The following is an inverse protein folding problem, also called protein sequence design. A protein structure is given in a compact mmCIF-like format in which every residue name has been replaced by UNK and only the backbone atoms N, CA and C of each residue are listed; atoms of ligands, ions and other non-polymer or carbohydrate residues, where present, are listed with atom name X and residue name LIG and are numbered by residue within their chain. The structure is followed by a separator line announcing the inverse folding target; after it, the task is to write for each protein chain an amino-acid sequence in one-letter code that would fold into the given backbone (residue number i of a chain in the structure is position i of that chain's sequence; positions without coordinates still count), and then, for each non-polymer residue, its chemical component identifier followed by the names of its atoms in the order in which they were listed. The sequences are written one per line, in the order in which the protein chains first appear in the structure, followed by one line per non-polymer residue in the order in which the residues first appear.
data_IF_473050553877
#
_entry.id   IF_473050553877
#
_cell.length_a   1.000
_cell.length_b   1.000
_cell.length_c   1.000
_cell.angle_alpha   90.00
_cell.angle_beta   90.00
_cell.angle_gamma   90.00
#
_symmetry.space_group_name_H-M   'P 1'
#
loop_
_entity.id
_entity.type
_entity.pdbx_description
1 polymer ?
#
# COMPACT_ATOMS: atom_id res chain seq x y z
N UNK A 1 17.38 -22.39 -28.04
CA UNK A 1 16.89 -22.09 -26.33
C UNK A 1 16.15 -22.89 -25.53
N UNK A 2 16.08 -22.97 -24.19
CA UNK A 2 15.80 -23.84 -23.31
C UNK A 2 15.00 -22.64 -23.06
N UNK A 3 13.16 -22.46 -22.70
CA UNK A 3 12.55 -21.64 -22.32
C UNK A 3 12.97 -21.46 -20.93
N UNK A 4 13.38 -21.96 -19.94
CA UNK A 4 13.77 -21.82 -18.63
C UNK A 4 15.27 -20.68 -18.68
N UNK A 5 15.76 -20.26 -19.63
CA UNK A 5 16.59 -19.15 -19.70
C UNK A 5 16.18 -17.82 -19.63
N UNK A 6 15.02 -18.08 -19.82
CA UNK A 6 14.35 -16.61 -19.84
C UNK A 6 13.91 -16.37 -18.35
N UNK A 7 13.33 -16.82 -17.73
CA UNK A 7 12.98 -16.88 -16.38
C UNK A 7 13.46 -16.28 -15.25
N UNK A 8 12.75 -15.10 -15.19
CA UNK A 8 12.61 -14.50 -13.97
C UNK A 8 12.02 -14.55 -12.36
N UNK A 9 13.21 -14.44 -11.64
CA UNK A 9 12.46 -14.95 -10.40
C UNK A 9 11.65 -13.57 -9.91
N UNK A 10 10.30 -13.45 -10.07
CA UNK A 10 9.48 -12.95 -9.09
C UNK A 10 9.74 -13.03 -7.61
N UNK A 11 8.65 -11.75 -7.10
CA UNK A 11 9.13 -11.74 -5.78
C UNK A 11 8.41 -13.33 -4.57
N UNK A 12 7.78 -13.83 -5.19
CA UNK A 12 7.49 -15.31 -4.33
C UNK A 12 8.16 -15.78 -4.35
N UNK A 13 9.23 -16.17 -5.61
CA UNK A 13 10.09 -17.04 -5.90
C UNK A 13 11.35 -16.73 -4.45
N UNK A 14 11.92 -15.02 -4.22
CA UNK A 14 13.06 -14.74 -3.72
C UNK A 14 12.33 -15.30 -2.23
N UNK A 15 10.89 -14.58 -1.67
CA UNK A 15 10.83 -15.13 -0.85
C UNK A 15 10.73 -16.06 0.00
N UNK A 16 10.47 -17.40 -0.93
CA UNK A 16 10.28 -19.17 -1.25
C UNK A 16 11.55 -19.40 -0.94
N UNK A 17 12.81 -19.34 -1.94
CA UNK A 17 13.41 -19.87 -2.28
C UNK A 17 14.95 -18.81 -2.30
N UNK A 18 15.31 -17.83 -1.82
CA UNK A 18 16.11 -17.06 -2.10
C UNK A 18 17.32 -17.71 -2.87
N UNK A 19 18.12 -18.83 -2.47
CA UNK A 19 18.74 -19.46 -3.36
C UNK A 19 18.97 -20.31 -4.74
N UNK A 20 18.08 -20.58 -4.79
CA UNK A 20 17.43 -20.58 -6.13
C UNK A 20 17.35 -19.79 -7.24
N UNK A 21 16.33 -18.65 -6.41
CA UNK A 21 16.35 -17.55 -7.23
C UNK A 21 17.72 -16.97 -7.77
N UNK A 22 18.35 -16.79 -6.75
CA UNK A 22 19.87 -15.87 -6.83
C UNK A 22 20.59 -16.50 -8.35
N UNK A 23 20.45 -18.33 -8.50
CA UNK A 23 21.03 -19.18 -9.26
C UNK A 23 20.66 -18.47 -10.57
N UNK A 24 19.60 -18.30 -10.51
CA UNK A 24 18.64 -17.47 -11.72
C UNK A 24 19.79 -16.96 -13.37
N UNK A 25 19.89 -17.07 -14.44
CA UNK A 25 20.28 -16.20 -15.35
C UNK A 25 19.59 -14.93 -15.31
N UNK A 26 20.07 -13.81 -15.36
CA UNK A 26 19.69 -12.71 -15.12
C UNK A 26 18.64 -12.18 -13.72
N UNK A 27 19.01 -12.85 -12.77
CA UNK A 27 18.60 -13.16 -11.38
C UNK A 27 18.87 -11.66 -10.71
N UNK A 28 17.87 -9.99 -10.43
CA UNK A 28 18.65 -8.93 -9.61
C UNK A 28 17.81 -9.46 -8.27
N UNK A 29 18.95 -9.87 -7.46
CA UNK A 29 18.14 -9.74 -6.02
C UNK A 29 17.87 -8.48 -5.66
N UNK A 30 16.29 -8.45 -4.47
CA UNK A 30 15.50 -7.66 -4.15
C UNK A 30 16.59 -6.61 -3.50
N UNK A 31 16.44 -5.04 -3.03
CA UNK A 31 17.18 -4.20 -2.23
C UNK A 31 16.81 -4.92 -0.94
N UNK A 32 18.09 -4.96 -0.14
CA UNK A 32 17.76 -5.33 1.34
C UNK A 32 17.40 -3.57 2.01
N UNK A 33 16.80 -3.69 3.09
CA UNK A 33 16.71 -2.77 4.34
C UNK A 33 18.26 -2.61 5.04
N UNK A 34 18.58 -1.65 5.34
CA UNK A 34 19.93 -1.47 5.92
C UNK A 34 19.84 -2.11 6.92
N UNK A 35 20.97 -3.21 7.22
CA UNK A 35 20.82 -4.02 8.46
C UNK A 35 20.19 -4.96 7.87
N UNK A 36 19.08 -5.47 7.45
CA UNK A 36 18.38 -6.51 6.64
C UNK A 36 19.37 -7.69 6.07
N UNK A 37 19.13 -8.82 6.72
CA UNK A 37 19.39 -10.07 5.99
C UNK A 37 18.75 -11.17 5.35
N UNK A 38 18.00 -11.78 4.51
CA UNK A 38 17.11 -12.48 4.06
C UNK A 38 17.13 -14.05 4.62
N UNK A 39 18.39 -14.29 5.52
CA UNK A 39 18.39 -15.45 6.37
C UNK A 39 17.40 -15.06 7.49
N UNK A 40 17.01 -14.13 8.07
CA UNK A 40 16.40 -13.87 9.24
C UNK A 40 15.09 -13.42 9.13
N UNK A 41 14.66 -14.24 7.61
CA UNK A 41 13.31 -14.13 7.40
C UNK A 41 13.09 -12.81 5.56
N UNK A 42 12.07 -12.77 5.22
CA UNK A 42 11.26 -12.03 4.00
C UNK A 42 10.00 -11.79 4.49
N UNK A 43 10.00 -10.77 3.67
CA UNK A 43 8.51 -9.93 3.94
C UNK A 43 7.75 -9.82 2.27
N UNK A 44 7.19 -10.29 1.92
CA UNK A 44 6.31 -10.25 0.30
C UNK A 44 5.76 -9.54 0.52
N UNK A 45 5.48 -8.17 0.00
CA UNK A 45 3.87 -7.30 -0.19
C UNK A 45 3.27 -7.93 -1.53
N UNK A 46 1.79 -8.18 -1.35
CA UNK A 46 1.03 -8.40 -2.80
C UNK A 46 -0.15 -7.19 -2.50
N UNK A 47 0.17 -6.15 -3.69
CA UNK A 47 -0.87 -5.52 -3.35
C UNK A 47 -2.00 -4.98 -4.11
N UNK A 48 -2.85 -5.10 -3.66
CA UNK A 48 -3.84 -4.79 -4.58
C UNK A 48 -4.12 -6.26 -5.26
N UNK A 49 -4.59 -7.29 -4.28
CA UNK A 49 -5.07 -8.79 -5.18
C UNK A 49 -6.63 -8.34 -5.67
N UNK A 50 -7.24 -7.47 -5.25
CA UNK A 50 -8.83 -7.76 -5.99
C UNK A 50 -8.50 -7.15 -7.33
N UNK A 51 -7.57 -7.02 -8.10
CA UNK A 51 -7.59 -6.12 -8.79
C UNK A 51 -6.62 -7.24 -10.00
N UNK A 52 -5.75 -8.19 -9.71
CA UNK A 52 -5.33 -9.07 -10.31
C UNK A 52 -6.81 -10.33 -11.11
N UNK A 53 -6.45 -11.18 -11.69
CA UNK A 53 -7.27 -12.07 -12.43
C UNK A 53 -7.77 -13.08 -10.87
N UNK A 54 -8.89 -13.67 -12.07
CA UNK A 54 -9.93 -14.47 -10.56
C UNK A 54 -8.73 -15.63 -10.48
N UNK A 55 -8.11 -15.77 -10.87
CA UNK A 55 -7.39 -17.13 -10.74
C UNK A 55 -5.96 -17.08 -9.92
N UNK A 56 -5.55 -16.06 -10.00
CA UNK A 56 -4.43 -15.79 -9.17
C UNK A 56 -4.80 -15.54 -7.48
N UNK A 57 -5.67 -15.66 -7.08
CA UNK A 57 -6.13 -15.73 -5.61
C UNK A 57 -6.43 -17.11 -5.02
N UNK A 58 -6.38 -18.19 -6.07
CA UNK A 58 -6.82 -19.33 -6.22
C UNK A 58 -4.96 -20.06 -6.27
N UNK A 59 -4.73 -20.06 -7.44
CA UNK A 59 -3.22 -20.33 -7.28
C UNK A 59 -2.17 -19.77 -6.22
N UNK A 60 -2.28 -18.56 -5.79
CA UNK A 60 -1.54 -18.30 -4.78
C UNK A 60 -1.97 -19.03 -3.51
N UNK A 61 -3.18 -19.67 -2.80
CA UNK A 61 -3.38 -21.02 -2.11
C UNK A 61 -2.79 -21.91 -1.69
N UNK A 62 -2.74 -22.34 -3.59
CA UNK A 62 -2.15 -23.25 -3.35
C UNK A 62 -0.77 -23.22 -3.50
N UNK A 63 0.12 -22.41 -3.94
CA UNK A 63 1.69 -21.68 -3.68
C UNK A 63 1.77 -22.04 -1.81
N UNK A 64 1.08 -20.58 -1.45
CA UNK A 64 0.95 -20.70 0.48
C UNK A 64 0.81 -21.63 1.13
N UNK A 65 0.11 -22.84 0.80
CA UNK A 65 -0.31 -23.58 1.35
C UNK A 65 0.73 -24.94 1.46
N UNK A 66 1.64 -24.88 -0.02
CA UNK A 66 2.34 -26.40 -0.01
C UNK A 66 3.56 -25.78 -0.01
N UNK A 67 3.86 -24.41 -0.01
CA UNK A 67 5.25 -23.46 -0.08
C UNK A 67 5.92 -24.06 -0.88
N UNK A 68 5.06 -24.35 -2.26
CA UNK A 68 5.73 -24.50 -3.67
C UNK A 68 5.12 -23.94 -4.66
N UNK A 69 5.62 -24.12 -6.46
CA UNK A 69 5.40 -23.75 -7.35
C UNK A 69 5.93 -24.35 -8.28
N UNK A 70 5.05 -24.65 -9.53
CA UNK A 70 6.31 -25.19 -9.93
C UNK A 70 5.91 -24.09 -11.80
N UNK A 71 7.49 -23.11 -11.53
CA UNK A 71 6.89 -22.35 -12.99
C UNK A 71 7.39 -23.27 -13.83
N UNK A 72 6.78 -22.29 -15.44
CA UNK A 72 7.04 -23.02 -16.54
C UNK A 72 7.83 -23.50 -17.27
N UNK A 73 8.42 -24.23 -17.82
CA UNK A 73 9.66 -24.56 -18.39
C UNK A 73 10.61 -25.17 -17.65
N UNK A 74 10.20 -25.31 -16.60
CA UNK A 74 11.07 -26.00 -15.59
C UNK A 74 10.61 -27.36 -15.40
N UNK A 75 11.44 -28.05 -15.02
CA UNK A 75 11.81 -29.34 -14.72
C UNK A 75 11.09 -29.91 -13.35
N UNK A 76 11.78 -28.98 -11.96
CA UNK A 76 11.59 -29.30 -11.07
C UNK A 76 10.81 -27.98 -10.15
N UNK A 77 9.77 -28.18 -9.34
CA UNK A 77 9.46 -27.35 -8.61
C UNK A 77 10.22 -26.54 -7.65
N UNK A 78 9.66 -25.35 -7.41
CA UNK A 78 10.52 -24.51 -6.75
C UNK A 78 9.83 -24.84 -5.15
N UNK A 79 10.43 -25.45 -3.84
CA UNK A 79 10.40 -25.26 -2.89
C UNK A 79 10.58 -24.61 -1.54
N UNK A 80 9.87 -23.98 -0.86
CA UNK A 80 10.55 -23.06 0.19
C UNK A 80 11.63 -24.27 1.08
N UNK A 81 12.52 -23.15 1.19
CA UNK A 81 13.87 -23.50 1.88
C UNK A 81 14.07 -22.58 2.95
N UNK A 82 13.88 -22.47 4.14
CA UNK A 82 14.87 -21.87 5.30
C UNK A 82 13.48 -21.24 5.74
N UNK A 83 13.20 -20.01 6.56
CA UNK A 83 12.50 -19.17 7.19
C UNK A 83 10.93 -19.19 6.06
N UNK A 84 10.40 -19.59 6.28
CA UNK A 84 8.45 -18.80 5.68
C UNK A 84 8.49 -17.49 5.53
N UNK A 85 8.64 -17.18 4.59
CA UNK A 85 8.12 -15.14 4.27
C UNK A 85 6.77 -14.92 4.62
N UNK A 86 7.20 -13.87 5.39
CA UNK A 86 5.66 -13.23 5.87
C UNK A 86 4.98 -12.36 4.95
N UNK A 87 4.18 -12.94 4.68
CA UNK A 87 3.02 -12.23 3.06
C UNK A 87 2.08 -11.53 3.69
N UNK A 88 2.27 -10.29 3.21
CA UNK A 88 1.19 -9.29 3.29
C UNK A 88 0.51 -9.12 2.09
N UNK A 89 -1.00 -8.93 2.67
CA UNK A 89 -1.86 -8.42 0.98
C UNK A 89 -2.73 -7.64 1.45
N UNK A 90 -2.67 -6.80 0.54
CA UNK A 90 -4.01 -5.56 0.89
C UNK A 90 -4.50 -5.76 -0.72
N UNK A 91 -5.90 -5.34 -0.02
CA UNK A 91 -7.19 -5.32 -1.19
C UNK A 91 -8.13 -3.94 -0.73
N UNK A 92 -8.50 -3.10 -1.93
CA UNK A 92 -9.84 -2.38 -1.19
C UNK A 92 -10.81 -2.56 -1.72
N UNK A 93 -11.10 -4.28 -1.83
CA UNK A 93 -12.41 -4.67 -2.19
C UNK A 93 -13.08 -4.25 -2.84
N UNK A 94 -12.83 -4.22 -4.24
CA UNK A 94 -13.31 -3.57 -5.61
C UNK A 94 -13.94 -4.56 -5.83
N UNK A 95 -13.32 -5.65 -5.95
CA UNK A 95 -13.92 -7.22 -6.30
C UNK A 95 -13.72 -8.26 -5.13
N UNK A 96 -14.52 -9.19 -5.14
CA UNK A 96 -14.70 -9.99 -3.82
C UNK A 96 -13.50 -11.23 -4.05
N UNK A 97 -12.88 -11.14 -2.75
CA UNK A 97 -11.89 -12.31 -2.97
C UNK A 97 -12.12 -13.86 -2.51
N UNK A 98 -12.30 -14.84 -2.98
CA UNK A 98 -12.64 -16.07 -2.38
C UNK A 98 -12.87 -16.20 -1.09
N UNK A 99 -14.10 -16.92 -1.04
CA UNK A 99 -13.67 -16.97 0.55
C UNK A 99 -12.99 -18.31 1.19
N UNK A 100 -12.94 -18.91 0.36
CA UNK A 100 -10.95 -20.45 0.75
C UNK A 100 -10.14 -19.26 0.97
N UNK A 101 -9.45 -17.96 0.19
CA UNK A 101 -8.71 -17.73 0.13
C UNK A 101 -8.52 -16.96 1.57
N UNK A 102 -10.07 -15.96 1.81
CA UNK A 102 -10.13 -14.97 3.03
C UNK A 102 -9.87 -16.05 4.66
N UNK A 103 -10.11 -17.11 4.39
CA UNK A 103 -10.47 -18.22 5.33
C UNK A 103 -8.58 -18.41 6.03
N UNK A 104 -8.25 -18.40 4.71
CA UNK A 104 -6.80 -18.84 4.91
C UNK A 104 -5.66 -17.22 5.81
N UNK A 105 -6.04 -16.45 5.98
CA UNK A 105 -5.27 -15.05 5.79
C UNK A 105 -6.25 -14.61 7.54
N UNK A 106 -5.05 -13.94 8.15
CA UNK A 106 -5.68 -13.35 8.77
C UNK A 106 -5.75 -11.53 8.69
N UNK A 107 -7.59 -11.21 8.89
CA UNK A 107 -7.93 -10.45 8.19
C UNK A 107 -8.02 -9.18 9.43
N UNK A 108 -7.01 -8.15 8.32
CA UNK A 108 -7.25 -6.42 9.67
C UNK A 108 -8.10 -5.44 8.59
N UNK A 109 -9.09 -5.13 9.01
CA UNK A 109 -9.36 -4.37 8.39
C UNK A 109 -9.30 -2.79 9.00
N UNK A 110 -8.78 -2.12 7.70
CA UNK A 110 -8.64 -0.97 7.95
C UNK A 110 -9.29 0.07 7.61
N UNK A 111 -10.49 0.63 8.59
CA UNK A 111 -11.12 1.76 9.03
C UNK A 111 -10.58 2.95 9.40
N UNK A 112 -11.38 4.38 8.71
CA UNK A 112 -11.23 5.19 9.56
C UNK A 112 -12.39 5.51 10.84
N UNK A 113 -11.86 6.24 11.78
CA UNK A 113 -12.79 6.19 12.22
C UNK A 113 -14.43 6.89 12.51
N UNK A 114 -15.69 6.39 12.94
CA UNK A 114 -17.06 7.08 12.91
C UNK A 114 -17.05 8.53 13.60
N UNK A 115 -16.38 8.05 14.64
CA UNK A 115 -16.48 9.55 15.75
C UNK A 115 -15.36 10.38 14.81
N UNK A 116 -16.00 11.75 15.11
CA UNK A 116 -15.13 12.84 14.52
C UNK A 116 -14.14 13.38 15.12
N UNK A 117 -14.25 13.40 16.34
CA UNK A 117 -13.10 13.70 17.25
C UNK A 117 -12.20 12.67 17.10
N UNK A 118 -12.16 11.54 17.53
CA UNK A 118 -11.23 10.17 16.92
C UNK A 118 -10.71 10.29 15.82
N UNK A 119 -11.61 10.81 14.64
CA UNK A 119 -11.27 11.00 13.21
C UNK A 119 -9.73 12.10 13.33
N UNK A 120 -10.45 13.54 13.75
CA UNK A 120 -9.50 14.17 14.08
C UNK A 120 -8.40 13.92 14.54
N UNK A 121 -8.19 13.47 15.78
CA UNK A 121 -7.12 13.06 16.54
C UNK A 121 -6.12 12.14 15.62
N UNK A 122 -6.79 11.14 14.96
CA UNK A 122 -5.83 9.99 14.04
C UNK A 122 -5.34 10.77 12.81
N UNK A 123 -6.30 11.78 12.13
CA UNK A 123 -4.86 12.65 10.98
C UNK A 123 -4.15 13.51 11.94
N UNK A 124 -4.53 14.38 12.69
CA UNK A 124 -3.40 15.21 13.12
C UNK A 124 -1.91 14.45 13.29
N UNK A 125 -2.15 13.42 14.35
CA UNK A 125 -1.02 12.31 14.55
C UNK A 125 -0.79 12.13 13.20
N UNK A 126 -0.98 11.33 12.36
CA UNK A 126 -0.69 11.51 11.08
C UNK A 126 -0.19 12.16 10.58
N UNK A 127 -0.69 13.62 10.88
CA UNK A 127 -0.03 14.50 9.90
C UNK A 127 1.44 15.27 10.91
N UNK A 128 1.47 14.94 11.70
CA UNK A 128 2.49 15.22 12.42
C UNK A 128 3.74 14.14 12.34
N UNK A 129 3.53 12.75 11.77
CA UNK A 129 4.53 12.03 11.61
C UNK A 129 4.94 11.73 9.81
N UNK A 130 4.39 13.28 8.86
CA UNK A 130 4.62 13.32 7.78
C UNK A 130 4.81 14.45 6.82
N UNK A 131 4.77 16.09 8.25
CA UNK A 131 4.49 16.74 7.50
C UNK A 131 5.22 18.06 8.57
N UNK A 132 5.99 18.96 8.62
CA UNK A 132 6.58 20.09 9.40
C UNK A 132 5.32 21.27 9.28
N UNK A 133 4.31 21.20 9.30
CA UNK A 133 3.11 22.17 9.33
C UNK A 133 2.88 21.92 10.89
N UNK A 134 2.54 22.79 11.39
CA UNK A 134 2.02 23.89 12.76
C UNK A 134 0.93 22.66 13.38
N UNK A 135 0.81 22.31 14.76
CA UNK A 135 -0.52 21.28 14.87
C UNK A 135 -1.36 22.53 14.52
N UNK A 136 -1.69 23.85 14.60
CA UNK A 136 -3.39 24.39 14.21
C UNK A 136 -3.54 24.15 12.84
N UNK A 137 -2.17 24.07 12.12
CA UNK A 137 -2.79 23.78 10.21
C UNK A 137 -3.42 22.67 10.31
N UNK A 138 -2.55 21.29 11.11
CA UNK A 138 -2.91 19.82 10.85
C UNK A 138 -4.32 19.80 11.10
N UNK A 139 -4.71 20.75 12.20
CA UNK A 139 -6.27 20.65 12.72
C UNK A 139 -7.04 21.07 12.07
N UNK A 140 -6.59 21.99 11.07
CA UNK A 140 -7.68 23.27 10.35
C UNK A 140 -8.01 22.27 8.95
N UNK A 141 -6.78 21.44 8.83
CA UNK A 141 -6.48 20.52 7.37
C UNK A 141 -7.66 19.17 8.05
N UNK A 142 -7.74 18.88 9.01
CA UNK A 142 -8.53 17.34 9.47
C UNK A 142 -9.93 18.39 9.57
N UNK A 143 -10.04 19.52 10.34
CA UNK A 143 -11.33 19.65 10.28
C UNK A 143 -12.06 20.31 8.95
N UNK A 144 -11.37 20.28 7.68
CA UNK A 144 -11.80 20.75 6.31
C UNK A 144 -11.99 19.28 5.69
N UNK A 145 -11.36 18.33 5.92
CA UNK A 145 -11.90 16.91 5.53
C UNK A 145 -12.67 16.49 6.03
N UNK A 146 -13.17 16.19 7.61
CA UNK A 146 -14.13 15.97 8.23
C UNK A 146 -15.47 16.76 7.80
N UNK A 147 -15.37 17.86 7.64
CA UNK A 147 -16.35 18.58 6.71
C UNK A 147 -17.07 17.89 5.67
N UNK A 148 -15.93 18.07 4.61
CA UNK A 148 -16.25 17.49 3.17
C UNK A 148 -16.52 16.29 3.27
N UNK A 149 -15.65 15.25 3.85
CA UNK A 149 -16.34 13.55 4.18
C UNK A 149 -17.84 13.45 4.45
N UNK A 150 -18.40 14.95 5.21
CA UNK A 150 -19.95 15.06 5.97
C UNK A 150 -20.79 15.14 4.14
N UNK A 151 -20.21 16.10 3.69
CA UNK A 151 -20.75 16.98 2.76
C UNK A 151 -20.85 15.87 1.59
N UNK A 152 -20.08 14.89 1.40
CA UNK A 152 -19.95 14.28 0.09
C UNK A 152 -21.10 12.94 0.41
N UNK A 153 -21.72 12.95 -0.83
CA UNK A 153 -22.89 11.76 -1.07
C UNK A 153 -22.60 10.62 -2.20
N UNK A 154 -21.60 11.34 -2.53
CA UNK A 154 -20.50 9.96 -3.72
C UNK A 154 -19.44 9.38 -2.80
N UNK A 155 -19.12 8.12 -3.45
CA UNK A 155 -18.48 7.28 -2.41
C UNK A 155 -17.26 7.19 -3.55
N UNK A 156 -15.48 6.62 -3.32
CA UNK A 156 -15.68 7.31 -2.53
C UNK A 156 -15.27 8.20 -1.91
N UNK A 157 -15.52 8.31 -0.50
CA UNK A 157 -15.41 9.61 0.71
C UNK A 157 -13.55 10.01 0.77
N UNK A 158 -13.49 11.31 0.80
CA UNK A 158 -11.99 11.62 1.09
C UNK A 158 -11.57 11.16 2.64
N UNK A 159 -10.34 10.88 2.29
CA UNK A 159 -9.66 9.91 3.23
C UNK A 159 -8.14 10.18 3.97
N UNK A 160 -7.49 9.29 4.32
CA UNK A 160 -6.18 9.81 4.70
C UNK A 160 -5.09 10.14 3.64
N UNK A 161 -5.74 9.77 2.39
CA UNK A 161 -4.27 10.18 1.34
C UNK A 161 -4.68 11.62 0.86
N UNK A 162 -6.33 12.18 0.79
CA UNK A 162 -6.30 13.21 0.51
C UNK A 162 -5.97 14.38 1.56
N UNK A 163 -5.98 14.09 3.14
CA UNK A 163 -5.74 14.51 3.37
C UNK A 163 -3.69 14.94 3.67
N UNK A 164 -3.15 14.09 3.73
CA UNK A 164 -1.88 14.00 3.57
C UNK A 164 -1.70 14.85 2.30
N UNK A 165 -2.12 14.60 1.01
CA UNK A 165 -1.55 14.96 -0.54
C UNK A 165 -2.01 16.99 0.15
N UNK A 166 -3.19 17.27 0.81
CA UNK A 166 -3.46 18.74 1.41
C UNK A 166 -2.08 19.62 1.54
N UNK A 167 -1.89 18.32 3.29
CA UNK A 167 -0.47 19.15 3.71
C UNK A 167 0.66 18.80 2.55
N UNK A 168 1.02 18.35 1.69
CA UNK A 168 2.02 17.60 1.20
C UNK A 168 2.00 19.45 -0.04
N UNK A 169 1.02 19.90 -0.70
CA UNK A 169 0.75 20.55 -1.35
C UNK A 169 0.82 21.90 -0.77
N UNK A 170 0.67 22.04 0.58
CA UNK A 170 1.05 23.34 1.71
C UNK A 170 1.77 23.72 1.58
N UNK A 171 2.80 22.87 2.06
CA UNK A 171 4.03 22.81 2.08
C UNK A 171 5.03 22.97 1.33
N UNK A 172 4.76 22.25 -0.12
CA UNK A 172 5.49 22.78 -1.11
C UNK A 172 5.40 24.01 -1.53
N UNK A 173 4.06 24.92 -1.83
CA UNK A 173 3.46 26.63 -1.50
C UNK A 173 4.38 27.39 -0.75
N UNK A 174 4.45 26.70 0.22
CA UNK A 174 4.90 27.67 1.50
C UNK A 174 6.24 27.48 1.36
N UNK A 175 6.86 26.43 0.65
CA UNK A 175 8.77 26.69 0.23
C UNK A 175 8.99 27.40 -0.91
N UNK A 176 7.89 27.51 -1.74
CA UNK A 176 8.11 28.37 -3.35
C UNK A 176 7.69 29.63 -3.03
N UNK A 177 7.64 30.35 -2.16
CA UNK A 177 6.77 31.92 -1.96
C UNK A 177 7.35 31.89 -0.28
N UNK A 178 8.68 33.26 -0.54
CA UNK A 178 9.18 33.34 0.74
C UNK A 178 8.36 34.66 1.40
N UNK A 179 7.83 35.13 0.85
CA UNK A 179 6.41 36.36 0.37
C UNK A 179 4.99 36.19 0.31
N UNK A 180 4.64 34.53 0.34
CA UNK A 180 3.29 34.26 -0.28
C UNK A 180 2.30 34.24 1.13
N UNK A 181 1.04 33.30 0.75
CA UNK A 181 -0.36 33.76 1.45
C UNK A 181 0.47 32.58 2.57
N UNK A 182 -0.22 33.33 3.97
CA UNK A 182 -0.30 31.85 5.18
C UNK A 182 -0.19 30.51 4.60
N UNK A 183 -0.10 29.24 5.48
CA UNK A 183 -0.73 28.38 5.72
C UNK A 183 -2.02 27.96 5.55
N UNK A 184 -2.80 28.59 5.99
CA UNK A 184 -4.50 28.99 6.22
C UNK A 184 -4.83 29.40 5.41
N UNK A 185 -4.45 30.13 4.33
CA UNK A 185 -5.03 30.73 2.98
C UNK A 185 -4.48 30.35 2.22
N UNK A 186 -3.52 28.89 2.10
CA UNK A 186 -3.07 27.84 1.39
C UNK A 186 -4.13 26.69 1.36
N UNK A 187 -4.63 26.70 2.87
CA UNK A 187 -5.29 25.32 2.59
C UNK A 187 -6.63 25.45 2.35
N UNK A 188 -7.32 26.71 2.34
CA UNK A 188 -8.49 27.04 2.10
C UNK A 188 -8.32 27.57 0.69
N UNK A 189 -7.82 27.62 -0.30
CA UNK A 189 -7.74 27.76 -1.88
C UNK A 189 -7.44 26.68 -2.46
N UNK A 190 -6.87 25.57 -1.96
CA UNK A 190 -6.23 24.08 -2.11
C UNK A 190 -7.32 22.94 -1.60
N UNK A 191 -7.93 23.42 -0.80
CA UNK A 191 -8.99 22.16 -0.17
C UNK A 191 -9.97 21.90 -1.44
N UNK A 192 -10.75 22.78 -1.94
CA UNK A 192 -11.75 22.50 -3.47
C UNK A 192 -10.99 21.13 -4.17
N UNK A 193 -10.01 21.42 -4.26
CA UNK A 193 -9.16 20.62 -5.75
C UNK A 193 -8.76 19.40 -5.11
N UNK A 194 -8.33 19.16 -4.54
CA UNK A 194 -8.15 18.06 -3.21
C UNK A 194 -9.43 17.16 -2.73
N UNK A 195 -9.68 17.71 -1.84
CA UNK A 195 -10.79 17.26 -1.39
C UNK A 195 -12.10 17.06 -2.46
N UNK A 196 -12.60 17.30 -2.99
CA UNK A 196 -13.96 17.45 -3.79
C UNK A 196 -13.66 16.86 -5.04
N UNK A 197 -12.68 16.09 -5.21
CA UNK A 197 -12.02 16.03 -6.80
C UNK A 197 -13.54 14.68 -7.36
N UNK A 198 -14.56 14.29 -6.77
CA UNK A 198 -15.72 14.00 -6.75
C UNK A 198 -16.69 14.69 -7.55
N UNK A 199 -16.95 15.87 -6.95
CA UNK A 199 -17.84 16.88 -8.26
C UNK A 199 -17.21 17.40 -9.05
N UNK A 200 -16.45 17.15 -9.67
CA UNK A 200 -15.60 17.98 -10.72
C UNK A 200 -15.60 16.92 -11.71
N UNK A 201 -16.34 15.97 -12.18
CA UNK A 201 -16.14 15.09 -12.97
C UNK A 201 -17.42 14.54 -13.42
#
# INVERSE_FOLDING_TARGET
MAPANYLIPGPLWWGLNWGSAEKRPKAVAPPQLDGGNHEQGVVVLIDEIDKAEIDVPNGLLEVLGDGSFQPEGLDNPVRADGIAPFIVITSNRERGLPDAFVRRCVVMRMALPKDDTELRKRLVERGQAHSKLSPEVLGQAADLLIKDRKASTKLPRPGQAEYLDLLRAVEEQLTVTASGPSAEELLNRIEPYLLRKTEAV
#
